data_IF_199643543107
#
_entry.id   IF_199643543107
#
_cell.length_a   1.000
_cell.length_b   1.000
_cell.length_c   1.000
_cell.angle_alpha   90.00
_cell.angle_beta   90.00
_cell.angle_gamma   90.00
#
_symmetry.space_group_name_H-M   'P 1'
#
loop_
_entity.id
_entity.type
_entity.pdbx_description
1 polymer ?
#
# COMPACT_ATOMS: atom_id res chain seq x y z
N UNK A 1 -11.18 2.73 4.49
CA UNK A 1 -10.71 1.20 5.56
C UNK A 1 -11.82 1.07 6.60
N UNK A 2 -12.06 0.48 7.36
CA UNK A 2 -12.69 0.38 8.41
C UNK A 2 -11.68 -0.14 9.50
N UNK A 3 -12.17 0.20 10.79
CA UNK A 3 -10.88 0.46 11.48
C UNK A 3 -11.35 -1.29 11.99
N UNK A 4 -9.71 -1.66 12.36
CA UNK A 4 -9.50 -3.25 12.65
C UNK A 4 -9.29 -3.01 14.09
N UNK A 5 -9.56 -3.52 14.88
CA UNK A 5 -9.38 -4.01 16.64
C UNK A 5 -7.65 -4.61 16.30
N UNK A 6 -6.84 -3.23 17.19
CA UNK A 6 -5.82 -3.31 17.44
C UNK A 6 -4.69 -4.05 16.14
N UNK A 7 -4.84 -2.67 14.93
CA UNK A 7 -4.06 -3.34 13.88
C UNK A 7 -3.08 -1.69 13.83
N UNK A 8 -2.08 -2.02 14.32
CA UNK A 8 -0.83 -1.29 14.32
C UNK A 8 -0.62 -0.42 12.85
N UNK A 9 -1.22 -0.98 11.94
CA UNK A 9 -1.06 0.17 10.51
C UNK A 9 -2.24 0.96 10.44
N UNK A 10 -3.11 0.65 10.86
CA UNK A 10 -4.10 1.67 10.63
C UNK A 10 -3.96 3.15 10.71
N UNK A 11 -3.14 3.72 11.75
CA UNK A 11 -2.44 5.02 11.90
C UNK A 11 -2.32 5.50 10.19
N UNK A 12 -1.59 4.57 9.31
CA UNK A 12 -0.76 5.21 8.30
C UNK A 12 -1.78 5.21 7.05
N UNK A 13 -2.87 4.69 6.74
CA UNK A 13 -4.04 4.43 6.35
C UNK A 13 -4.01 5.95 5.62
N UNK A 14 -4.39 6.21 4.44
CA UNK A 14 -4.70 7.61 3.74
C UNK A 14 -6.06 7.54 3.70
N UNK A 15 -6.89 8.24 4.16
CA UNK A 15 -8.36 8.12 4.42
C UNK A 15 -9.03 9.22 3.31
N UNK A 16 -9.85 8.52 2.80
CA UNK A 16 -10.41 8.58 1.54
C UNK A 16 -12.11 8.06 1.10
N UNK A 17 -12.43 8.57 0.14
CA UNK A 17 -13.41 7.75 -0.39
C UNK A 17 -12.95 7.11 -1.76
N UNK A 18 -11.55 8.51 -2.43
CA UNK A 18 -11.30 8.38 -3.51
C UNK A 18 -10.03 8.66 -3.58
N UNK A 19 -8.92 8.32 -4.47
CA UNK A 19 -7.43 8.37 -4.41
C UNK A 19 -7.31 9.31 -5.70
N UNK A 20 -6.86 9.95 -5.66
CA UNK A 20 -6.53 11.51 -6.76
C UNK A 20 -4.52 11.25 -6.96
N UNK A 21 -4.75 11.04 -8.04
CA UNK A 21 -3.23 10.84 -8.55
C UNK A 21 -2.54 12.22 -8.81
N UNK A 22 -1.13 12.30 -7.78
CA UNK A 22 -1.37 13.79 -7.49
C UNK A 22 -0.84 14.37 -9.07
N UNK A 23 0.05 14.18 -9.97
CA UNK A 23 0.38 14.61 -11.48
C UNK A 23 -0.62 14.59 -12.01
N UNK A 24 -1.75 13.34 -12.65
CA UNK A 24 -2.34 13.68 -13.67
C UNK A 24 -3.91 14.38 -13.33
N UNK A 25 -4.53 14.09 -12.06
CA UNK A 25 -5.82 14.51 -11.40
C UNK A 25 -6.79 13.25 -11.82
N UNK A 26 -6.23 12.11 -11.94
CA UNK A 26 -7.18 11.14 -12.24
C UNK A 26 -7.62 10.81 -10.58
N UNK A 27 -8.96 10.29 -10.80
CA UNK A 27 -9.78 9.96 -10.06
C UNK A 27 -10.09 8.52 -9.74
N UNK A 28 -9.50 7.32 -8.69
CA UNK A 28 -9.39 6.72 -8.71
C UNK A 28 -10.61 6.54 -7.28
N UNK A 29 -11.85 6.04 -8.08
CA UNK A 29 -13.08 5.51 -6.62
C UNK A 29 -12.91 3.92 -5.69
N UNK A 30 -12.66 3.96 -5.10
CA UNK A 30 -12.58 3.09 -3.91
C UNK A 30 -13.85 2.09 -4.12
N UNK A 31 -14.01 0.67 -4.69
CA UNK A 31 -15.17 0.31 -5.26
C UNK A 31 -14.87 -1.19 -4.23
N UNK A 32 -15.52 -0.54 -2.74
CA UNK A 32 -16.12 -1.47 -2.13
C UNK A 32 -15.23 -1.23 -0.44
N UNK A 33 -15.76 -2.26 0.67
CA UNK A 33 -15.32 -2.53 2.03
C UNK A 33 -14.10 -2.92 2.22
N UNK A 34 -13.16 -2.26 2.37
CA UNK A 34 -11.83 -2.93 2.79
C UNK A 34 -11.49 -2.71 4.07
N UNK A 35 -10.42 -3.52 4.95
CA UNK A 35 -10.45 -4.31 5.84
C UNK A 35 -8.58 -3.99 6.21
N UNK A 36 -7.89 -4.18 7.40
CA UNK A 36 -6.70 -4.45 7.14
C UNK A 36 -6.37 -6.23 7.08
N UNK A 37 -7.17 -6.92 6.58
CA UNK A 37 -7.21 -8.36 6.60
C UNK A 37 -7.49 -8.61 5.38
N UNK A 38 -7.67 -7.67 4.37
CA UNK A 38 -7.91 -8.09 3.01
C UNK A 38 -7.05 -7.96 2.07
N UNK A 39 -7.16 -9.17 1.69
CA UNK A 39 -6.04 -9.92 0.70
C UNK A 39 -6.43 -10.25 -1.06
N UNK A 40 -5.24 -10.68 -1.61
CA UNK A 40 -5.58 -10.09 -2.97
C UNK A 40 -6.07 -8.62 -3.14
N UNK A 41 -5.42 -7.82 -3.39
CA UNK A 41 -5.43 -6.30 -3.65
C UNK A 41 -4.69 -5.45 -4.25
N UNK A 42 -5.06 -4.60 -4.88
CA UNK A 42 -4.22 -3.79 -5.82
C UNK A 42 -4.27 -2.29 -4.18
N UNK A 43 -3.17 -2.26 -4.19
CA UNK A 43 -2.65 -1.21 -3.39
C UNK A 43 -1.94 0.25 -3.50
N UNK A 44 -2.13 1.55 -3.27
CA UNK A 44 -0.94 2.19 -3.44
C UNK A 44 -0.49 2.84 -2.09
N UNK A 45 1.41 2.99 -1.97
CA UNK A 45 1.77 3.22 -1.27
C UNK A 45 2.08 5.40 -1.77
N UNK A 46 1.90 5.86 -0.69
CA UNK A 46 2.09 7.39 -0.62
C UNK A 46 3.11 7.93 0.23
N UNK A 47 4.34 8.40 -0.41
CA UNK A 47 5.41 9.51 -0.07
C UNK A 47 4.75 10.58 0.84
N UNK A 48 5.33 11.07 1.93
CA UNK A 48 4.99 12.60 1.76
C UNK A 48 5.82 13.70 0.94
N UNK A 49 6.83 13.01 -0.47
CA UNK A 49 7.28 13.58 -1.08
C UNK A 49 6.07 14.05 -2.16
N UNK A 50 5.19 13.13 -2.57
CA UNK A 50 3.53 13.16 -3.22
C UNK A 50 4.20 11.63 -4.59
N UNK A 51 5.37 11.27 -4.59
CA UNK A 51 5.75 9.77 -5.24
C UNK A 51 4.75 8.95 -4.80
N UNK A 52 4.38 7.93 -5.29
CA UNK A 52 3.38 7.12 -5.53
C UNK A 52 3.83 5.98 -6.00
N UNK A 53 3.28 4.34 -5.61
CA UNK A 53 3.72 3.00 -5.80
C UNK A 53 2.16 2.81 -5.81
N UNK A 54 2.04 2.14 -6.46
CA UNK A 54 1.06 1.14 -7.16
C UNK A 54 1.79 -0.08 -7.33
N UNK A 55 0.72 -1.01 -6.57
CA UNK A 55 1.43 -2.67 -6.39
C UNK A 55 0.19 -3.74 -5.93
N UNK A 56 0.36 -5.02 -5.85
CA UNK A 56 -0.47 -5.83 -5.67
C UNK A 56 0.16 -6.83 -4.75
N UNK A 57 -0.77 -7.20 -4.14
CA UNK A 57 -0.62 -8.23 -2.85
C UNK A 57 -1.29 -9.10 -2.89
N UNK A 58 -0.94 -10.46 -2.68
CA UNK A 58 -1.61 -11.76 -2.72
C UNK A 58 -1.67 -12.05 -0.89
N UNK A 59 -0.97 -11.56 -0.16
CA UNK A 59 -0.90 -11.50 1.01
C UNK A 59 -1.80 -10.28 2.17
N UNK A 60 -1.87 -10.57 3.65
CA UNK A 60 -3.13 -9.83 3.75
C UNK A 60 -2.22 -8.20 3.95
N UNK A 61 -2.88 -7.19 3.59
CA UNK A 61 -2.44 -5.73 3.39
C UNK A 61 -1.82 -5.42 4.42
N UNK A 62 -2.14 -5.76 6.10
CA UNK A 62 -1.68 -5.26 6.81
C UNK A 62 -0.02 -6.19 6.85
N UNK A 63 0.42 -6.84 6.75
CA UNK A 63 1.23 -7.67 7.00
C UNK A 63 2.33 -7.40 5.97
N UNK A 64 1.81 -7.44 4.35
CA UNK A 64 2.29 -6.45 3.43
C UNK A 64 3.26 -5.43 3.64
N UNK A 65 2.38 -3.96 4.08
CA UNK A 65 2.75 -2.81 4.53
C UNK A 65 3.28 -3.03 5.73
N UNK A 66 3.63 -4.13 6.50
CA UNK A 66 4.52 -3.84 8.09
C UNK A 66 5.73 -4.78 7.15
N UNK A 67 5.94 -5.19 6.11
CA UNK A 67 7.37 -5.49 5.34
C UNK A 67 7.84 -4.41 4.73
N UNK A 68 7.01 -3.31 4.19
CA UNK A 68 7.27 -2.22 3.66
C UNK A 68 8.10 -1.58 4.41
N UNK A 69 7.09 -1.21 5.23
CA UNK A 69 7.58 -0.36 6.80
C UNK A 69 9.07 -0.89 7.05
N UNK A 70 9.20 -2.48 7.69
CA UNK A 70 10.30 -2.76 8.10
C UNK A 70 11.65 -2.66 7.72
N UNK A 71 11.42 -2.72 6.17
CA UNK A 71 12.17 -2.49 5.11
C UNK A 71 12.98 -1.06 5.03
N UNK A 72 12.30 -0.27 4.89
CA UNK A 72 12.60 1.28 5.13
C UNK A 72 13.53 1.24 6.74
N UNK A 73 13.11 0.63 7.57
CA UNK A 73 14.19 0.82 8.70
C UNK A 73 14.98 0.00 9.18
N UNK A 74 14.83 -0.94 8.44
CA UNK A 74 16.44 -1.85 8.15
C UNK A 74 17.39 -0.98 7.29
N UNK A 75 17.30 -0.20 6.74
CA UNK A 75 18.25 0.17 5.71
C UNK A 75 17.88 -0.74 4.35
N UNK A 76 16.80 -1.24 3.85
CA UNK A 76 17.25 -2.33 2.84
C UNK A 76 16.65 -1.66 1.50
N UNK A 77 18.07 -1.48 0.53
CA UNK A 77 18.48 -0.72 -0.75
C UNK A 77 17.64 -1.50 -1.82
N UNK A 78 17.50 -2.79 -1.81
CA UNK A 78 16.97 -3.19 -2.92
C UNK A 78 15.63 -3.19 -3.33
N UNK A 79 14.81 -2.60 -2.36
CA UNK A 79 13.41 -2.10 -2.44
C UNK A 79 13.17 -0.95 -3.33
N UNK A 80 12.56 -0.75 -3.67
CA UNK A 80 12.54 0.92 -4.25
C UNK A 80 11.94 1.69 -3.80
N UNK A 81 10.89 1.13 -2.59
CA UNK A 81 9.92 2.00 -1.43
C UNK A 81 10.74 2.73 -0.73
N UNK A 82 11.38 1.13 -0.05
CA UNK A 82 12.81 1.64 0.84
C UNK A 82 13.77 1.96 0.85
N UNK A 83 14.59 2.22 -0.34
CA UNK A 83 15.50 2.97 -1.19
C UNK A 83 15.08 4.41 -1.10
N UNK A 84 14.29 4.53 -2.19
CA UNK A 84 13.57 6.15 -2.02
C UNK A 84 13.49 6.80 -0.89
N UNK A 85 12.96 6.29 0.07
CA UNK A 85 12.71 6.90 1.82
C UNK A 85 13.94 6.65 2.44
N UNK A 86 14.77 6.37 2.28
CA UNK A 86 16.05 6.43 2.95
C UNK A 86 17.14 8.20 1.79
N UNK A 87 16.89 7.54 0.52
CA UNK A 87 17.82 8.75 -0.10
C UNK A 87 17.23 9.98 -0.31
N UNK A 88 15.45 9.99 0.71
CA UNK A 88 14.91 11.26 0.63
C UNK A 88 15.08 11.64 1.93
N UNK A 89 15.75 11.10 3.01
CA UNK A 89 15.58 11.16 4.41
C UNK A 89 14.16 10.97 5.02
N UNK A 90 13.25 10.07 4.53
CA UNK A 90 11.91 10.07 4.84
C UNK A 90 12.08 8.65 5.78
N UNK A 91 10.76 8.44 6.59
CA UNK A 91 10.99 7.53 7.60
C UNK A 91 9.38 6.82 7.36
N UNK A 92 9.54 5.19 7.89
CA UNK A 92 8.46 4.53 7.73
C UNK A 92 7.62 4.84 8.22
N UNK A 93 6.83 6.06 9.48
CA UNK A 93 6.04 6.28 9.92
C UNK A 93 5.13 7.69 9.19
N UNK A 94 6.21 8.26 8.14
CA UNK A 94 5.70 8.93 6.81
C UNK A 94 4.86 8.18 5.57
N UNK A 95 5.18 7.09 5.43
CA UNK A 95 4.44 6.10 4.58
C UNK A 95 3.10 5.90 4.90
N UNK A 96 2.35 6.64 3.78
CA UNK A 96 0.88 6.17 3.74
C UNK A 96 0.63 5.37 2.45
N UNK A 97 -0.18 4.55 2.72
CA UNK A 97 -1.38 3.79 1.81
C UNK A 97 -2.40 3.48 1.61
N UNK A 98 -3.47 3.39 0.74
CA UNK A 98 -4.57 3.00 0.59
C UNK A 98 -5.23 1.72 0.16
N UNK A 99 -5.79 0.67 0.27
CA UNK A 99 -6.55 -0.58 -1.07
C UNK A 99 -7.37 0.21 -1.96
N UNK A 100 -7.28 0.27 -3.26
CA UNK A 100 -7.70 0.65 -4.36
C UNK A 100 -8.89 -0.29 -4.96
N UNK A 101 -8.65 -1.71 -5.03
CA UNK A 101 -9.70 -2.48 -5.51
C UNK A 101 -9.26 -3.95 -4.58
N UNK A 102 -9.58 -4.79 -5.13
CA UNK A 102 -9.87 -6.37 -4.85
C UNK A 102 -9.48 -6.83 -6.32
N UNK A 103 -8.66 -7.52 -6.21
CA UNK A 103 -7.99 -8.81 -7.13
C UNK A 103 -9.41 -9.61 -7.31
N UNK A 104 -9.78 -10.04 -8.53
CA UNK A 104 -11.06 -10.88 -9.06
C UNK A 104 -10.00 -12.33 -8.75
N UNK A 105 -10.83 -13.32 -8.47
CA UNK A 105 -10.17 -14.89 -9.00
C UNK A 105 -9.45 -15.34 -9.71
N UNK A 106 -10.22 -14.73 -10.77
CA UNK A 106 -9.35 -15.59 -12.12
C UNK A 106 -8.29 -15.13 -12.56
N UNK A 107 -8.09 -13.53 -11.68
CA UNK A 107 -6.55 -13.09 -11.89
C UNK A 107 -5.55 -13.41 -10.91
N UNK A 108 -5.88 -14.10 -9.86
CA UNK A 108 -5.35 -14.55 -8.70
C UNK A 108 -4.22 -15.59 -9.17
N UNK A 109 -5.02 -16.68 -10.19
CA UNK A 109 -3.91 -17.58 -10.76
C UNK A 109 -2.93 -17.38 -11.31
N UNK A 110 -2.54 -16.28 -12.19
CA UNK A 110 -1.95 -15.50 -12.64
C UNK A 110 -0.72 -14.61 -11.90
N UNK A 111 -1.02 -14.44 -11.12
CA UNK A 111 -0.31 -13.77 -10.13
C UNK A 111 0.60 -14.68 -9.37
N UNK A 112 -0.21 -15.66 -8.72
CA UNK A 112 0.47 -16.78 -7.81
C UNK A 112 1.57 -17.72 -8.43
N UNK A 113 1.36 -17.36 -10.17
CA UNK A 113 2.21 -18.21 -11.11
C UNK A 113 3.35 -17.55 -11.17
N UNK A 114 3.19 -16.08 -10.95
CA UNK A 114 3.96 -15.35 -11.76
C UNK A 114 4.85 -14.44 -10.26
N UNK A 115 5.30 -15.18 -9.36
CA UNK A 115 5.46 -14.53 -8.04
C UNK A 115 6.68 -15.67 -7.71
#
# INVERSE_FOLDING_TARGET
>A
MSPCYNCNQFPYVHKGKDFIHPEMGYVAHLRGFYTCVSKYVVYVLICPCGLIYIGETTQMIKSHISQQRSAINLGNLSQPVSKHFLEKGHSADQLRFMVLEMIPHLEMEEIENSV
#
